data_IF_415817058468
#
_entry.id   IF_415817058468
#
_cell.length_a   1.000
_cell.length_b   1.000
_cell.length_c   1.000
_cell.angle_alpha   90.00
_cell.angle_beta   90.00
_cell.angle_gamma   90.00
#
_symmetry.space_group_name_H-M   'P 1'
#
loop_
_entity.id
_entity.type
_entity.pdbx_description
1 polymer ?
#
# COMPACT_ATOMS: atom_id res chain seq x y z
N UNK A 1 2.80 -23.15 15.98
CA UNK A 1 2.50 -21.96 16.10
C UNK A 1 3.77 -20.84 15.49
N UNK A 2 3.49 -20.63 14.34
CA UNK A 2 4.63 -19.92 13.58
C UNK A 2 4.61 -18.02 14.37
N UNK A 3 5.33 -18.04 15.30
CA UNK A 3 5.00 -17.00 16.05
C UNK A 3 5.82 -15.40 15.21
N UNK A 4 5.39 -14.37 14.86
CA UNK A 4 5.79 -13.73 14.28
C UNK A 4 7.17 -13.05 14.85
N UNK A 5 6.85 -13.30 16.48
CA UNK A 5 8.13 -12.50 16.85
C UNK A 5 9.71 -13.57 16.82
N UNK A 6 9.08 -14.69 16.49
CA UNK A 6 10.41 -15.98 16.29
C UNK A 6 10.61 -16.06 14.98
N UNK A 7 10.44 -15.23 14.06
CA UNK A 7 10.42 -15.18 12.64
C UNK A 7 11.05 -13.80 12.09
N UNK A 8 10.65 -12.64 13.20
CA UNK A 8 11.49 -11.81 12.97
C UNK A 8 13.00 -11.60 13.37
N UNK A 9 13.14 -12.33 14.76
CA UNK A 9 14.29 -12.95 15.69
C UNK A 9 15.16 -14.16 14.41
N UNK A 10 14.69 -14.53 13.33
CA UNK A 10 15.87 -15.34 12.79
C UNK A 10 15.88 -14.68 11.35
N UNK A 11 15.05 -13.56 11.19
CA UNK A 11 15.28 -12.91 10.00
C UNK A 11 16.47 -11.93 10.51
N UNK A 12 15.97 -11.35 11.48
CA UNK A 12 17.33 -10.62 12.19
C UNK A 12 19.02 -11.19 12.19
N UNK A 13 18.71 -12.49 12.51
CA UNK A 13 20.11 -13.64 12.46
C UNK A 13 20.10 -13.72 10.79
N UNK A 14 19.92 -13.51 9.71
CA UNK A 14 20.14 -13.29 8.48
C UNK A 14 19.47 -15.07 7.55
N UNK A 15 18.37 -15.25 8.74
CA UNK A 15 17.33 -16.43 7.60
C UNK A 15 16.32 -15.79 6.64
N UNK A 16 16.78 -16.32 5.66
CA UNK A 16 16.07 -15.84 4.69
C UNK A 16 14.85 -16.55 3.95
N UNK A 17 14.97 -17.62 4.91
CA UNK A 17 13.38 -18.37 4.88
C UNK A 17 12.70 -17.74 5.63
N UNK A 18 12.64 -17.04 7.09
CA UNK A 18 11.63 -16.71 8.03
C UNK A 18 11.36 -15.38 7.39
N UNK A 19 12.20 -14.44 6.77
CA UNK A 19 11.86 -13.33 6.44
C UNK A 19 11.16 -13.42 5.13
N UNK A 20 10.92 -14.44 4.40
CA UNK A 20 9.72 -15.48 3.50
C UNK A 20 9.08 -15.10 3.92
N UNK A 21 8.72 -16.07 4.83
CA UNK A 21 7.27 -16.22 5.74
C UNK A 21 7.07 -14.95 6.41
N UNK A 22 7.62 -14.04 6.69
CA UNK A 22 7.47 -12.75 6.54
C UNK A 22 6.46 -11.80 6.00
N UNK A 23 7.03 -12.49 5.19
CA UNK A 23 7.10 -11.51 3.73
C UNK A 23 5.79 -12.07 3.14
N UNK A 24 5.54 -13.00 2.90
CA UNK A 24 3.93 -14.05 2.72
C UNK A 24 2.86 -13.64 3.45
N UNK A 25 2.62 -13.11 4.46
CA UNK A 25 1.93 -12.65 5.28
C UNK A 25 1.59 -10.83 5.07
N UNK A 26 2.07 -10.59 4.08
CA UNK A 26 1.82 -9.14 3.53
C UNK A 26 2.20 -8.65 2.43
N UNK A 27 2.23 -9.69 1.55
CA UNK A 27 3.05 -9.17 -0.25
C UNK A 27 1.22 -8.94 -0.88
N UNK A 28 0.68 -9.46 -0.58
CA UNK A 28 -0.84 -9.13 -1.16
C UNK A 28 -1.30 -8.14 -0.63
N UNK A 29 -1.46 -7.79 0.41
CA UNK A 29 -1.91 -5.94 0.52
C UNK A 29 -0.89 -4.93 0.37
N UNK A 30 0.67 -5.21 0.21
CA UNK A 30 1.39 -4.59 -0.20
C UNK A 30 1.51 -4.48 -1.62
N UNK A 31 1.21 -5.54 -2.50
CA UNK A 31 1.17 -5.86 -4.14
C UNK A 31 -0.02 -4.37 -4.49
N UNK A 32 -1.60 -4.83 -3.40
CA UNK A 32 -2.84 -4.01 -3.98
C UNK A 32 -2.65 -2.51 -4.02
N UNK A 33 -2.09 -2.13 -2.37
CA UNK A 33 -1.87 -0.45 -2.12
C UNK A 33 -0.87 -0.38 -2.94
N UNK A 34 -0.02 -0.80 -3.21
CA UNK A 34 0.90 -0.33 -4.43
C UNK A 34 -0.01 -0.06 -6.10
N UNK A 35 -0.51 -1.14 -6.71
CA UNK A 35 -1.62 -1.38 -7.39
C UNK A 35 -2.16 0.06 -7.70
N UNK A 36 -3.19 -0.06 -6.69
CA UNK A 36 -4.20 1.27 -6.24
C UNK A 36 -4.04 2.52 -6.42
N UNK A 37 -2.31 3.02 -6.15
CA UNK A 37 -1.78 3.72 -5.98
C UNK A 37 -0.93 4.25 -7.11
N UNK A 38 -0.38 3.57 -7.40
CA UNK A 38 0.20 4.02 -8.85
C UNK A 38 -0.28 3.61 -10.26
N UNK A 39 -1.56 2.65 -10.44
CA UNK A 39 -2.58 2.64 -11.33
C UNK A 39 -1.17 1.94 -12.65
N UNK A 40 -0.60 1.47 -12.53
CA UNK A 40 0.59 0.62 -13.13
C UNK A 40 1.08 -0.51 -12.10
N UNK A 41 0.65 -2.01 -13.20
CA UNK A 41 0.98 -3.27 -12.21
C UNK A 41 2.75 -3.03 -12.60
N UNK A 42 3.45 -2.97 -13.73
CA UNK A 42 4.98 -2.78 -13.68
C UNK A 42 5.33 -2.13 -12.70
N UNK A 43 4.90 -0.90 -11.94
CA UNK A 43 5.79 0.24 -10.92
C UNK A 43 5.05 -0.04 -9.57
N UNK A 44 4.20 -0.88 -9.82
CA UNK A 44 3.54 -1.70 -8.22
C UNK A 44 4.86 -3.00 -8.10
N UNK A 45 4.97 -3.50 -8.84
CA UNK A 45 5.87 -4.84 -8.78
C UNK A 45 7.01 -4.25 -8.93
N UNK A 46 7.70 -3.44 -9.00
CA UNK A 46 8.73 -2.16 -8.79
C UNK A 46 9.27 -1.92 -7.67
N UNK A 47 8.02 -1.02 -6.78
CA UNK A 47 8.00 -0.51 -5.60
C UNK A 47 7.81 -1.29 -4.60
N UNK A 48 7.17 -2.76 -4.90
CA UNK A 48 7.42 -3.95 -4.06
C UNK A 48 8.18 -4.35 -3.73
N UNK A 49 8.95 -5.00 -5.05
CA UNK A 49 10.43 -5.52 -5.05
C UNK A 49 11.68 -4.38 -4.25
N UNK A 50 11.22 -2.91 -4.54
CA UNK A 50 12.45 -2.17 -3.75
C UNK A 50 12.21 -2.62 -2.66
N UNK A 51 10.75 -2.00 -1.75
CA UNK A 51 10.93 -2.06 -0.64
C UNK A 51 10.85 -3.62 -0.07
N UNK A 52 10.68 -4.54 -0.36
CA UNK A 52 11.46 -5.96 0.15
C UNK A 52 12.63 -6.16 0.09
N UNK A 53 13.54 -5.59 -0.67
CA UNK A 53 14.99 -5.67 -0.71
C UNK A 53 15.19 -4.43 0.53
N UNK A 54 14.74 -3.54 0.39
CA UNK A 54 15.25 -2.42 1.74
C UNK A 54 14.82 -3.17 2.99
N UNK A 55 13.97 -3.76 3.28
CA UNK A 55 13.47 -4.53 4.50
C UNK A 55 14.13 -5.49 4.66
N UNK A 56 14.43 -6.36 3.79
CA UNK A 56 15.28 -7.51 4.23
C UNK A 56 16.87 -6.74 4.41
N UNK A 57 17.49 -5.55 3.84
CA UNK A 57 18.49 -5.33 4.39
C UNK A 57 18.51 -4.70 5.42
N UNK A 58 17.11 -4.26 5.99
CA UNK A 58 17.21 -3.10 7.43
C UNK A 58 16.46 -3.95 8.61
N UNK A 59 15.78 -5.70 8.58
CA UNK A 59 15.60 -6.38 9.50
C UNK A 59 16.10 -5.57 10.89
N UNK A 60 17.10 -5.83 10.86
CA UNK A 60 17.95 -5.27 12.21
C UNK A 60 17.69 -4.32 13.23
N UNK A 61 16.59 -3.30 12.25
CA UNK A 61 15.86 -1.74 12.83
C UNK A 61 14.65 -1.57 13.25
N UNK A 62 13.90 -3.32 13.00
CA UNK A 62 13.12 -2.78 13.54
C UNK A 62 12.98 -3.73 14.84
N UNK A 63 12.27 -2.89 16.34
CA UNK A 63 12.55 -3.06 17.03
C UNK A 63 11.60 -3.57 17.67
N UNK A 64 10.16 -3.67 17.37
CA UNK A 64 9.26 -4.43 17.95
C UNK A 64 8.72 -5.11 16.80
N UNK A 65 8.42 -6.78 17.25
CA UNK A 65 8.31 -7.81 16.14
C UNK A 65 6.74 -7.67 15.88
N UNK A 66 6.14 -6.78 16.59
CA UNK A 66 4.31 -6.85 16.20
C UNK A 66 4.24 -5.54 15.59
N UNK A 67 4.69 -4.83 15.31
CA UNK A 67 4.71 -3.87 13.75
C UNK A 67 5.53 -3.84 13.03
N UNK A 68 5.98 -4.88 12.68
CA UNK A 68 6.56 -5.42 11.12
C UNK A 68 5.82 -5.19 10.00
N UNK A 69 3.96 -4.81 9.94
CA UNK A 69 2.91 -4.53 9.07
C UNK A 69 3.20 -3.88 8.61
N UNK A 70 3.28 -2.36 9.55
CA UNK A 70 3.29 -1.05 9.60
C UNK A 70 4.42 -0.56 8.94
N UNK A 71 5.70 -0.97 9.76
CA UNK A 71 7.36 -0.82 9.47
C UNK A 71 7.29 -1.57 8.21
N UNK A 72 7.06 -2.33 7.47
CA UNK A 72 7.23 -2.44 6.19
C UNK A 72 6.59 -1.91 5.28
N UNK A 73 5.21 -1.89 5.42
CA UNK A 73 4.42 -0.74 4.87
C UNK A 73 4.80 0.98 4.75
N UNK A 74 5.37 1.44 5.99
CA UNK A 74 6.75 2.53 5.92
C UNK A 74 7.57 2.88 4.41
N UNK A 75 8.28 1.29 4.43
CA UNK A 75 8.96 1.14 3.63
C UNK A 75 8.27 1.44 2.27
N UNK A 76 7.20 0.64 1.94
CA UNK A 76 6.75 0.75 0.79
C UNK A 76 6.04 2.05 0.04
N UNK A 77 5.66 2.77 1.25
CA UNK A 77 4.40 3.99 0.97
C UNK A 77 5.74 5.07 0.79
N UNK A 78 7.23 5.31 1.20
CA UNK A 78 7.66 6.17 0.46
C UNK A 78 8.31 5.52 -1.14
N UNK A 79 8.67 4.54 -1.00
CA UNK A 79 8.68 4.04 -2.28
C UNK A 79 7.45 4.51 -3.69
N UNK A 80 6.19 4.15 -3.09
CA UNK A 80 4.96 4.59 -3.77
C UNK A 80 5.11 6.10 -3.93
N UNK A 81 5.77 7.00 -3.09
CA UNK A 81 6.00 8.54 -2.66
C UNK A 81 6.44 8.95 -3.79
N UNK A 82 7.64 8.42 -4.07
CA UNK A 82 8.84 8.41 -5.02
C UNK A 82 8.14 8.24 -5.98
N UNK A 83 8.11 7.26 -6.91
CA UNK A 83 7.16 6.91 -8.15
C UNK A 83 5.94 7.67 -8.09
N UNK A 84 5.67 7.69 -7.35
CA UNK A 84 4.15 8.89 -7.96
C UNK A 84 4.46 10.29 -7.98
N UNK A 85 6.01 10.78 -7.53
CA UNK A 85 6.16 12.37 -8.04
C UNK A 85 7.18 12.14 -9.48
N UNK A 86 7.65 10.92 -9.61
CA UNK A 86 8.49 10.65 -11.00
C UNK A 86 7.39 11.10 -12.07
N UNK A 87 6.04 10.54 -11.80
CA UNK A 87 4.94 10.41 -12.81
C UNK A 87 4.35 12.04 -13.10
N UNK A 88 4.68 12.68 -12.47
CA UNK A 88 4.21 14.65 -12.48
C UNK A 88 4.98 15.27 -13.52
N UNK A 89 5.37 14.39 -14.30
CA UNK A 89 5.67 14.73 -16.29
C UNK A 89 4.51 14.66 -16.84
N UNK A 90 3.62 15.31 -17.36
CA UNK A 90 3.07 15.39 -18.31
C UNK A 90 2.38 14.33 -19.18
N UNK A 91 1.33 13.26 -18.94
CA UNK A 91 0.91 12.05 -20.05
C UNK A 91 1.97 11.17 -20.73
N UNK A 92 2.45 10.55 -20.90
CA UNK A 92 2.18 9.31 -20.88
C UNK A 92 1.29 7.95 -20.59
N UNK A 93 0.62 7.53 -21.58
CA UNK A 93 -0.34 6.49 -21.22
C UNK A 93 -0.64 5.41 -20.57
N UNK A 94 -1.42 6.04 -19.54
CA UNK A 94 -1.72 4.99 -18.06
C UNK A 94 -2.21 3.30 -19.51
N UNK A 95 -1.26 2.62 -19.53
CA UNK A 95 -1.26 1.28 -19.44
C UNK A 95 -2.72 0.50 -18.79
N UNK A 96 -3.94 0.68 -19.41
CA UNK A 96 -5.43 0.63 -18.95
C UNK A 96 -5.27 -0.89 -18.66
N UNK A 97 -4.24 -2.04 -18.44
CA UNK A 97 -4.18 -3.23 -18.99
C UNK A 97 -4.12 -3.87 -17.13
N UNK A 98 -5.06 -3.46 -16.09
CA UNK A 98 -5.26 -3.83 -14.68
C UNK A 98 -5.37 -5.29 -15.34
N UNK A 99 -4.49 -6.48 -15.59
CA UNK A 99 -5.62 -7.82 -15.20
C UNK A 99 -5.48 -7.89 -14.35
N UNK A 100 -6.62 -7.62 -13.51
CA UNK A 100 -7.47 -8.41 -12.44
C UNK A 100 -7.42 -9.83 -12.25
N UNK A 101 -6.76 -10.32 -11.66
CA UNK A 101 -7.37 -11.49 -11.23
C UNK A 101 -8.94 -11.66 -11.67
N UNK A 102 -9.61 -13.20 -11.88
CA UNK A 102 -10.27 -13.15 -12.35
C UNK A 102 -11.62 -13.38 -10.67
N UNK A 103 -11.12 -12.89 -9.53
CA UNK A 103 -11.66 -12.91 -8.05
C UNK A 103 -12.60 -11.51 -7.75
N UNK A 104 -11.72 -10.55 -8.54
CA UNK A 104 -11.98 -9.26 -8.64
C UNK A 104 -13.05 -8.86 -9.34
N UNK A 105 -14.28 -9.09 -9.16
CA UNK A 105 -15.36 -8.31 -9.97
C UNK A 105 -15.39 -7.17 -10.32
N UNK A 106 -16.47 -6.63 -10.58
CA UNK A 106 -17.23 -5.57 -11.06
C UNK A 106 -17.39 -4.46 -10.23
N UNK A 107 -17.40 -4.87 -8.82
CA UNK A 107 -17.32 -3.53 -7.63
C UNK A 107 -16.21 -3.49 -7.39
N UNK A 108 -14.79 -3.90 -8.48
CA UNK A 108 -13.70 -3.00 -8.29
C UNK A 108 -13.37 -2.56 -9.38
N UNK A 109 -14.20 -2.70 -10.31
CA UNK A 109 -13.93 -1.48 -11.52
C UNK A 109 -14.59 -0.46 -11.62
N UNK A 110 -15.58 -0.73 -10.85
CA UNK A 110 -16.18 1.04 -10.27
C UNK A 110 -15.66 1.54 -9.33
N UNK A 111 -14.70 0.71 -8.35
CA UNK A 111 -13.74 2.22 -7.59
C UNK A 111 -12.48 2.57 -8.37
N UNK A 112 -11.88 1.49 -9.04
CA UNK A 112 -11.02 2.05 -9.87
C UNK A 112 -10.98 2.85 -10.79
N UNK A 113 -12.38 3.05 -11.11
CA UNK A 113 -12.44 4.41 -11.88
C UNK A 113 -12.44 5.67 -11.15
N UNK A 114 -13.31 5.62 -9.86
CA UNK A 114 -13.42 6.37 -9.10
C UNK A 114 -12.05 6.85 -8.36
N UNK A 115 -11.36 6.04 -8.25
CA UNK A 115 -9.88 6.04 -7.69
C UNK A 115 -9.24 6.96 -8.78
N UNK A 116 -9.12 6.87 -10.03
CA UNK A 116 -8.58 7.27 -10.79
C UNK A 116 -8.64 8.89 -11.38
N UNK A 117 -9.49 9.58 -10.11
CA UNK A 117 -10.31 10.80 -10.22
C UNK A 117 -9.46 11.16 -8.55
N UNK A 118 -8.70 10.54 -7.83
CA UNK A 118 -8.00 11.32 -6.76
C UNK A 118 -6.98 11.36 -7.30
N UNK A 119 -6.47 12.58 -6.18
CA UNK A 119 -5.32 12.74 -6.61
C UNK A 119 -3.89 11.54 -6.11
N UNK A 120 -2.42 11.48 -5.80
CA UNK A 120 -2.03 10.75 -5.28
C UNK A 120 -1.86 10.42 -4.14
N UNK A 121 -1.85 11.80 -3.37
CA UNK A 121 -1.88 11.64 -2.00
C UNK A 121 -3.29 10.75 -1.44
N UNK A 122 -4.43 10.92 -1.97
CA UNK A 122 -5.67 10.79 -1.44
C UNK A 122 -5.85 9.11 -1.91
N UNK A 123 -5.08 8.87 -3.35
CA UNK A 123 -4.96 7.12 -3.80
C UNK A 123 -4.60 6.26 -2.48
N UNK A 124 -3.02 6.75 -2.25
CA UNK A 124 -2.36 6.04 -1.22
C UNK A 124 -3.06 5.93 0.04
N UNK A 125 -3.76 6.39 0.44
CA UNK A 125 -4.67 7.08 2.00
C UNK A 125 -5.70 5.76 1.91
N UNK A 126 -6.67 6.56 1.00
CA UNK A 126 -7.98 5.26 0.60
C UNK A 126 -7.15 4.22 0.65
N UNK A 127 -6.01 3.57 -0.18
CA UNK A 127 -6.14 2.39 -0.39
C UNK A 127 -5.02 1.58 1.20
N UNK A 128 -4.45 2.51 1.87
CA UNK A 128 -4.09 1.43 3.09
C UNK A 128 -5.39 1.67 4.06
N UNK A 129 -6.21 2.37 3.66
CA UNK A 129 -7.26 2.07 4.55
C UNK A 129 -8.48 1.00 4.15
N UNK A 130 -8.41 0.88 2.84
CA UNK A 130 -9.76 0.32 2.44
C UNK A 130 -9.18 -1.04 1.95
N UNK A 131 -8.06 -1.04 1.35
CA UNK A 131 -7.30 -2.01 1.12
C UNK A 131 -6.32 -3.09 1.91
N UNK A 132 -6.03 -2.50 2.72
CA UNK A 132 -4.96 -2.84 3.57
C UNK A 132 -5.82 -2.62 5.33
N UNK A 133 -6.62 -2.04 5.13
CA UNK A 133 -7.41 -2.06 6.32
C UNK A 133 -6.75 -1.72 7.74
N UNK A 134 -5.42 -0.84 7.39
CA UNK A 134 -4.90 -0.16 8.28
C UNK A 134 -6.05 1.15 9.03
N UNK A 135 -5.90 1.29 10.50
CA UNK A 135 -6.62 2.34 11.60
C UNK A 135 -5.91 3.48 10.77
N UNK A 136 -6.25 4.77 10.95
CA UNK A 136 -6.18 6.08 10.94
C UNK A 136 -5.04 6.58 11.61
N UNK A 137 -5.06 5.88 12.79
CA UNK A 137 -3.53 5.96 13.70
C UNK A 137 -2.46 5.39 13.11
N UNK A 138 -2.59 3.74 12.84
CA UNK A 138 -1.18 3.04 11.82
C UNK A 138 -1.18 3.74 10.70
N UNK A 139 -2.00 4.42 9.67
CA UNK A 139 -2.01 5.29 8.74
C UNK A 139 -0.66 6.64 9.24
N UNK A 140 -0.86 7.19 10.16
CA UNK A 140 -0.18 8.32 10.31
C UNK A 140 0.63 7.93 11.50
N UNK A 141 1.27 7.03 11.32
CA UNK A 141 2.89 6.35 12.05
C UNK A 141 3.19 6.03 10.64
N UNK A 142 2.49 5.80 9.49
CA UNK A 142 3.05 4.61 8.46
C UNK A 142 3.45 6.58 7.31
N UNK A 143 3.23 7.24 7.59
CA UNK A 143 2.98 8.51 6.42
C UNK A 143 3.29 9.70 7.27
N UNK A 144 3.87 9.47 8.62
CA UNK A 144 4.78 10.56 9.47
C UNK A 144 3.51 11.92 9.54
N UNK A 145 2.36 11.86 9.88
CA UNK A 145 0.93 12.32 10.16
C UNK A 145 0.61 12.33 11.45
N UNK A 146 -0.16 13.51 11.78
CA UNK A 146 -1.13 13.33 12.78
C UNK A 146 -2.26 12.44 12.54
N UNK A 147 -3.33 11.48 13.48
CA UNK A 147 -3.89 10.43 13.12
C UNK A 147 -5.63 11.68 12.77
N UNK A 148 -5.30 12.86 13.45
CA UNK A 148 -7.09 13.59 12.76
C UNK A 148 -6.90 14.34 11.36
N UNK A 149 -5.61 14.75 11.33
CA UNK A 149 -5.43 14.73 9.60
C UNK A 149 -5.68 13.12 8.56
N UNK A 150 -5.10 12.75 8.95
CA UNK A 150 -5.72 11.29 8.68
C UNK A 150 -7.09 11.06 8.38
N UNK A 151 -8.15 11.30 9.67
CA UNK A 151 -9.01 11.04 9.61
C UNK A 151 -10.28 11.90 8.62
N UNK A 152 -9.40 13.44 8.91
CA UNK A 152 -10.14 14.01 8.45
C UNK A 152 -9.93 14.18 6.52
N UNK A 153 -8.97 13.86 6.23
CA UNK A 153 -8.75 13.13 4.76
C UNK A 153 -9.62 12.41 4.11
N UNK A 154 -9.79 11.05 5.10
CA UNK A 154 -10.58 9.85 4.93
C UNK A 154 -11.85 10.34 4.49
N UNK A 155 -11.97 11.57 5.34
CA UNK A 155 -13.78 11.33 5.17
C UNK A 155 -13.82 11.90 3.88
N UNK A 156 -13.20 13.28 3.78
CA UNK A 156 -13.63 14.17 2.22
C UNK A 156 -13.37 13.21 1.53
N UNK A 157 -12.47 12.16 0.96
CA UNK A 157 -11.89 11.28 0.26
C UNK A 157 -13.26 10.27 -0.16
N UNK A 158 -14.08 9.83 0.95
CA UNK A 158 -15.07 9.23 1.37
C UNK A 158 -16.33 9.57 0.49
N UNK A 159 -16.90 11.31 0.77
CA UNK A 159 -17.33 12.05 0.43
C UNK A 159 -17.51 11.66 -0.87
N UNK A 160 -16.59 12.36 -1.68
CA UNK A 160 -15.87 12.52 -2.83
C UNK A 160 -16.26 11.02 -3.82
N UNK A 161 -16.29 10.00 -2.92
CA UNK A 161 -16.12 8.66 -3.50
C UNK A 161 -17.99 8.21 -3.95
N UNK A 162 -18.26 8.73 -2.46
CA UNK A 162 -19.57 8.28 -2.47
C UNK A 162 -20.55 9.45 -3.57
N UNK A 163 -20.27 10.71 -3.61
CA UNK A 163 -20.96 11.40 -4.99
C UNK A 163 -20.81 11.35 -6.51
N UNK A 164 -19.38 10.50 -6.82
CA UNK A 164 -19.10 10.13 -7.89
C UNK A 164 -20.03 8.57 -8.25
N UNK A 165 -19.98 7.63 -7.52
CA UNK A 165 -20.61 6.41 -7.63
C UNK A 165 -22.19 6.63 -7.50
N UNK A 166 -22.79 7.92 -7.11
CA UNK A 166 -24.22 7.81 -6.73
C UNK A 166 -24.48 8.74 -8.13
N UNK A 167 -23.95 9.44 -8.65
CA UNK A 167 -24.04 10.31 -10.10
C UNK A 167 -24.01 9.24 -11.01
N UNK A 168 -23.71 7.96 -10.90
CA UNK A 168 -23.80 6.62 -11.90
C UNK A 168 -24.99 6.18 -12.17
N UNK A 169 -25.94 6.06 -10.89
CA UNK A 169 -27.02 5.96 -11.08
C UNK A 169 -28.35 6.49 -11.30
#
# INVERSE_FOLDING_TARGET
MNDLSENVRLAKNGSSEAFAQLYATVYKDMYHIALYSLRSSHDACDAVSDAVLDAFCSIKDLRDPNKFRSWIMTILSAKIKRKQREYFSPAEDIDSELSLSDDFSYEIAELSEALDKLDSSSKLLLSMSVLGGYSSGEIAEICDTKPSTVRSRLAVIKQKLRMELTAEI
#
